data_IF_206310798629
#
_entry.id   IF_206310798629
#
_cell.length_a   1.000
_cell.length_b   1.000
_cell.length_c   1.000
_cell.angle_alpha   90.00
_cell.angle_beta   90.00
_cell.angle_gamma   90.00
#
_symmetry.space_group_name_H-M   'P 1'
#
loop_
_entity.id
_entity.type
_entity.pdbx_description
1 polymer ?
#
# COMPACT_ATOMS: atom_id res chain seq x y z
N UNK A 1 -8.24 7.78 -9.95
CA UNK A 1 -8.96 7.38 -8.95
C UNK A 1 -9.40 8.59 -8.17
N UNK A 2 -11.35 7.85 -7.77
CA UNK A 2 -11.80 9.06 -6.54
C UNK A 2 -12.32 8.06 -5.47
N UNK A 3 -11.90 8.52 -4.56
CA UNK A 3 -12.52 7.39 -3.03
C UNK A 3 -12.86 8.36 -2.21
N UNK A 4 -13.94 7.69 -1.55
CA UNK A 4 -14.96 8.10 -0.84
C UNK A 4 -14.79 7.08 0.24
N UNK A 5 -14.98 8.08 1.55
CA UNK A 5 -14.63 7.17 3.18
C UNK A 5 -14.20 5.94 3.11
N UNK A 6 -12.87 6.49 3.25
CA UNK A 6 -11.83 4.79 3.21
C UNK A 6 -11.18 4.91 4.42
N UNK A 7 -10.54 4.12 4.88
CA UNK A 7 -9.80 3.79 6.22
C UNK A 7 -8.34 4.29 5.85
N UNK A 8 -7.42 3.73 4.70
CA UNK A 8 -6.63 4.33 3.79
C UNK A 8 -6.63 4.37 2.57
N UNK A 9 -5.94 5.76 2.06
CA UNK A 9 -5.78 5.74 0.81
C UNK A 9 -4.71 4.73 -0.41
N UNK A 10 -3.72 4.83 0.92
CA UNK A 10 -2.55 3.99 0.43
C UNK A 10 -1.97 2.76 1.21
N UNK A 11 -2.40 1.34 0.94
CA UNK A 11 -2.43 0.43 1.97
C UNK A 11 -1.02 -0.67 1.23
N UNK A 12 -0.01 -0.56 1.71
CA UNK A 12 0.57 -1.98 1.14
C UNK A 12 1.17 -2.54 2.61
N UNK A 13 1.40 -4.05 2.32
CA UNK A 13 1.58 -5.21 3.15
C UNK A 13 2.37 -6.45 3.27
N UNK A 14 3.35 -6.80 3.54
CA UNK A 14 4.00 -8.24 3.32
C UNK A 14 3.60 -8.91 3.93
N UNK A 15 2.25 -9.29 4.86
CA UNK A 15 1.96 -10.08 6.17
C UNK A 15 1.19 -10.94 5.74
N UNK A 16 0.94 -11.17 4.28
CA UNK A 16 0.36 -12.46 3.67
C UNK A 16 1.08 -13.61 3.61
N UNK A 17 0.84 -15.24 3.96
CA UNK A 17 2.08 -15.46 3.56
C UNK A 17 1.02 -16.95 3.03
N UNK A 18 0.14 -17.05 2.97
CA UNK A 18 -0.94 -18.41 2.40
C UNK A 18 -0.77 -18.39 0.78
N UNK A 19 -0.31 -19.92 0.48
CA UNK A 19 -0.20 -19.99 -1.00
C UNK A 19 -0.95 -21.30 -1.20
N UNK A 20 -1.75 -21.50 -2.39
CA UNK A 20 -2.85 -22.19 -3.20
C UNK A 20 -2.07 -23.59 -3.34
N UNK A 21 -0.89 -22.97 -3.75
CA UNK A 21 0.04 -24.87 -4.48
C UNK A 21 0.62 -25.10 -3.03
N UNK A 22 0.48 -26.52 -2.17
CA UNK A 22 1.28 -26.69 -1.23
C UNK A 22 2.62 -27.24 -1.37
N UNK A 23 3.28 -27.21 -2.91
CA UNK A 23 4.40 -27.52 -3.16
C UNK A 23 5.35 -26.43 -3.05
N UNK A 24 4.77 -24.95 -3.29
CA UNK A 24 5.55 -23.48 -3.19
C UNK A 24 6.44 -23.77 -1.66
N UNK A 25 7.81 -23.27 -2.00
CA UNK A 25 8.90 -22.72 -1.30
C UNK A 25 8.27 -21.35 -0.32
N UNK A 26 8.67 -22.08 1.06
CA UNK A 26 7.66 -20.99 1.86
C UNK A 26 8.69 -19.45 1.84
N UNK A 27 10.27 -19.84 1.61
CA UNK A 27 10.97 -19.46 1.90
C UNK A 27 11.18 -18.35 0.59
N UNK A 28 10.51 -18.24 -0.81
CA UNK A 28 10.77 -17.57 -1.99
C UNK A 28 10.09 -16.51 -1.02
N UNK A 29 11.02 -15.26 -1.61
CA UNK A 29 10.80 -13.46 -1.54
C UNK A 29 10.52 -13.62 -2.84
N UNK A 30 9.40 -12.51 -2.96
CA UNK A 30 8.92 -11.80 -4.17
C UNK A 30 9.92 -10.86 -4.62
N UNK A 31 10.43 -10.45 -5.12
CA UNK A 31 10.38 -9.44 -6.20
C UNK A 31 9.66 -8.19 -6.70
N UNK A 32 9.42 -7.17 -5.47
CA UNK A 32 8.48 -6.13 -5.71
C UNK A 32 8.80 -4.81 -6.12
N UNK A 33 8.55 -4.88 -7.37
CA UNK A 33 9.14 -3.14 -7.75
C UNK A 33 7.67 -2.59 -8.54
N UNK A 34 8.32 -0.96 -9.01
CA UNK A 34 7.84 -0.32 -10.44
C UNK A 34 6.39 -0.23 -9.57
N UNK A 35 6.08 0.29 -8.43
CA UNK A 35 4.81 0.11 -7.87
C UNK A 35 4.47 1.60 -8.38
N UNK A 36 3.36 1.98 -8.73
CA UNK A 36 2.90 3.15 -9.66
C UNK A 36 1.39 3.68 -8.88
N UNK A 37 1.33 4.28 -8.98
CA UNK A 37 -0.17 5.52 -8.35
C UNK A 37 -0.43 6.52 -8.96
N UNK A 38 -1.15 6.73 -10.07
CA UNK A 38 -1.37 8.29 -10.12
C UNK A 38 -2.85 8.65 -10.09
N UNK A 39 -2.86 10.19 -9.82
CA UNK A 39 -3.99 10.02 -10.19
C UNK A 39 -5.28 10.13 -9.44
N UNK A 40 -4.90 10.13 -7.50
CA UNK A 40 -6.14 10.06 -6.76
C UNK A 40 -6.56 11.21 -6.24
N UNK A 41 -7.85 11.33 -5.84
CA UNK A 41 -8.54 12.24 -5.24
C UNK A 41 -9.43 11.27 -4.32
N UNK A 42 -9.24 11.64 -3.22
CA UNK A 42 -9.75 10.98 -1.53
C UNK A 42 -10.62 12.04 -0.90
N UNK A 43 -11.70 11.41 -0.59
CA UNK A 43 -12.09 12.60 0.83
C UNK A 43 -13.05 11.87 1.64
N UNK A 44 -12.57 12.07 3.20
CA UNK A 44 -13.19 11.44 4.19
C UNK A 44 -12.63 10.50 4.41
N UNK A 45 -11.28 10.16 4.46
CA UNK A 45 -10.31 9.47 4.70
C UNK A 45 -9.82 9.30 6.52
N UNK A 46 -9.24 8.32 6.87
CA UNK A 46 -8.84 8.27 8.32
C UNK A 46 -7.30 8.33 8.17
N UNK A 47 -6.39 7.25 7.24
CA UNK A 47 -5.02 7.68 6.94
C UNK A 47 -4.71 7.52 5.40
N UNK A 48 -3.61 8.67 5.36
CA UNK A 48 -3.32 9.17 4.06
C UNK A 48 -2.53 7.84 3.35
N UNK A 49 -1.28 7.04 4.81
CA UNK A 49 -0.72 5.42 4.09
C UNK A 49 -0.59 4.49 5.05
N UNK A 50 -0.10 3.35 4.71
CA UNK A 50 0.61 2.91 5.54
C UNK A 50 1.35 1.74 4.59
N UNK A 51 2.29 1.97 4.87
CA UNK A 51 3.57 0.90 3.97
C UNK A 51 4.34 -0.06 4.34
N UNK A 52 3.66 -1.20 3.97
CA UNK A 52 4.81 -2.00 5.31
C UNK A 52 5.38 -2.81 4.31
N UNK A 53 6.80 -3.31 3.90
CA UNK A 53 7.23 -4.69 3.24
C UNK A 53 7.24 -5.81 3.70
N UNK A 54 7.71 -6.48 3.50
CA UNK A 54 8.41 -8.05 3.85
C UNK A 54 10.07 -7.25 4.51
N UNK A 55 10.25 -7.93 5.93
CA UNK A 55 11.56 -7.63 6.54
C UNK A 55 12.66 -8.63 5.73
N UNK A 56 13.80 -7.59 5.34
CA UNK A 56 15.24 -8.03 4.69
C UNK A 56 14.71 -8.32 3.11
N UNK A 57 13.40 -7.57 2.60
CA UNK A 57 13.01 -8.12 1.86
C UNK A 57 12.13 -6.73 1.14
N UNK A 58 12.66 -4.98 0.57
CA UNK A 58 12.44 -4.11 0.46
C UNK A 58 11.40 -3.86 -0.74
N UNK A 59 10.37 -3.77 -0.53
CA UNK A 59 9.43 -2.74 -1.83
C UNK A 59 10.16 -1.76 -2.56
N UNK A 60 10.56 -2.09 -3.65
CA UNK A 60 11.28 -0.51 -4.52
C UNK A 60 10.58 -0.01 -5.56
N UNK A 61 11.20 0.85 -6.05
CA UNK A 61 10.25 2.42 -7.08
C UNK A 61 9.23 2.29 -6.90
N UNK A 62 8.52 2.90 -5.51
CA UNK A 62 7.51 3.22 -5.14
C UNK A 62 7.43 4.72 -6.00
N UNK A 63 6.17 5.11 -6.79
CA UNK A 63 5.91 6.43 -7.43
C UNK A 63 4.60 6.50 -7.19
N UNK A 64 4.07 7.72 -6.56
CA UNK A 64 2.93 8.17 -6.01
C UNK A 64 2.88 9.37 -6.72
N UNK A 65 1.69 9.93 -7.88
CA UNK A 65 1.99 11.02 -8.55
C UNK A 65 0.61 11.52 -9.08
N UNK A 66 0.02 13.11 -8.66
CA UNK A 66 -0.74 14.04 -8.80
C UNK A 66 -2.21 13.40 -7.85
N UNK A 67 -1.46 13.36 -6.76
CA UNK A 67 -2.76 13.05 -5.40
C UNK A 67 -3.05 13.78 -4.47
N UNK A 68 -4.21 14.17 -4.29
CA UNK A 68 -5.34 14.97 -3.50
C UNK A 68 -6.04 14.19 -2.71
N UNK A 69 -5.66 14.36 -1.31
CA UNK A 69 -6.16 13.71 -0.14
C UNK A 69 -6.94 14.93 0.48
N UNK A 70 -8.04 15.04 1.00
CA UNK A 70 -8.88 15.51 1.90
C UNK A 70 -9.52 14.66 3.23
N UNK A 71 -8.68 14.91 4.53
CA UNK A 71 -8.65 14.30 5.40
C UNK A 71 -9.97 14.72 6.49
N UNK A 72 -10.17 13.94 7.41
CA UNK A 72 -11.55 14.13 8.22
C UNK A 72 -11.17 13.55 9.52
N UNK A 73 -9.72 13.89 10.45
CA UNK A 73 -9.56 14.47 11.36
C UNK A 73 -8.23 13.83 11.82
N UNK A 74 -7.35 14.10 12.55
CA UNK A 74 -6.19 13.85 13.29
C UNK A 74 -4.76 13.94 12.15
N UNK A 75 -4.29 15.27 11.99
CA UNK A 75 -2.70 15.64 11.47
C UNK A 75 -2.15 14.32 12.40
N UNK A 76 -1.14 13.37 11.44
CA UNK A 76 0.18 13.06 11.66
C UNK A 76 0.74 13.11 12.64
N UNK A 77 1.55 12.56 13.37
CA UNK A 77 2.82 12.42 14.48
C UNK A 77 3.46 11.53 13.70
#
# INVERSE_FOLDING_TARGET
MKLKTMKYVFWMTGSYGSHPDPSFDPKALPNITEINHSDVMADNVTYSEKLEGISNDPFTDVYISNVTIHNVGKKFQ
#
